data_IF_605420252550
#
_entry.id   IF_605420252550
#
_cell.length_a   1.000
_cell.length_b   1.000
_cell.length_c   1.000
_cell.angle_alpha   90.00
_cell.angle_beta   90.00
_cell.angle_gamma   90.00
#
_symmetry.space_group_name_H-M   'P 1'
#
loop_
_entity.id
_entity.type
_entity.pdbx_description
1 polymer ?
#
# COMPACT_ATOMS: atom_id res chain seq x y z
N UNK A 1 11.49 -5.77 -9.42
CA UNK A 1 10.37 -4.59 -8.79
C UNK A 1 9.32 -4.24 -9.64
N UNK A 2 8.71 -4.38 -9.49
CA UNK A 2 7.62 -3.36 -10.82
C UNK A 2 8.10 -2.03 -10.86
N UNK A 3 8.09 -1.53 -12.01
CA UNK A 3 8.84 0.00 -12.81
C UNK A 3 7.85 0.69 -12.03
N UNK A 4 8.70 1.88 -11.14
CA UNK A 4 7.76 3.14 -10.64
C UNK A 4 7.18 2.59 -8.98
N UNK A 5 7.39 1.34 -8.62
CA UNK A 5 7.01 1.19 -7.17
C UNK A 5 8.38 1.64 -6.54
N UNK A 6 8.22 2.77 -5.61
CA UNK A 6 9.66 2.99 -4.40
C UNK A 6 9.03 2.36 -2.99
N UNK A 7 10.25 2.88 -2.37
CA UNK A 7 9.70 2.67 -0.99
C UNK A 7 10.83 3.19 0.26
N UNK A 8 10.36 3.70 1.22
CA UNK A 8 11.09 4.67 1.99
C UNK A 8 11.25 3.71 3.44
N UNK A 9 11.92 3.49 3.65
CA UNK A 9 12.41 3.48 5.07
C UNK A 9 11.75 4.34 6.19
N UNK A 10 11.31 4.06 6.96
CA UNK A 10 10.65 4.46 8.18
C UNK A 10 10.93 4.85 9.20
N UNK A 11 12.04 5.34 10.05
CA UNK A 11 12.61 5.42 11.12
C UNK A 11 11.74 6.41 12.40
N UNK A 12 11.84 5.29 13.05
CA UNK A 12 10.73 5.33 14.19
C UNK A 12 12.18 6.07 15.49
N UNK A 13 11.60 7.12 16.46
CA UNK A 13 12.08 7.47 17.45
C UNK A 13 11.73 7.45 18.63
N UNK A 14 12.16 6.86 19.34
CA UNK A 14 11.47 6.17 20.79
C UNK A 14 12.12 6.95 21.96
N UNK A 15 11.32 7.32 23.53
CA UNK A 15 11.82 7.72 24.70
C UNK A 15 11.04 7.16 25.35
N UNK A 16 11.19 7.43 26.61
CA UNK A 16 10.40 7.61 27.50
C UNK A 16 8.55 7.80 27.68
N UNK A 17 8.93 8.98 27.18
CA UNK A 17 7.57 9.60 26.74
C UNK A 17 6.66 8.72 25.46
N UNK A 18 7.28 8.25 24.59
CA UNK A 18 6.75 7.19 23.47
C UNK A 18 7.20 7.41 22.49
N UNK A 19 7.00 7.89 21.52
CA UNK A 19 7.86 7.37 19.92
C UNK A 19 7.04 8.29 18.82
N UNK A 20 8.18 8.74 17.78
CA UNK A 20 7.49 9.66 17.04
C UNK A 20 7.94 8.98 15.51
N UNK A 21 7.43 9.24 14.48
CA UNK A 21 8.27 8.51 13.04
C UNK A 21 7.47 9.64 11.67
N UNK A 22 8.35 10.26 11.27
CA UNK A 22 7.70 10.80 10.33
C UNK A 22 7.85 10.22 8.87
N UNK A 23 6.18 10.46 8.41
CA UNK A 23 5.94 9.13 7.03
C UNK A 23 6.32 9.87 5.97
N UNK A 24 5.76 10.82 5.30
CA UNK A 24 6.16 11.85 4.08
C UNK A 24 6.13 12.82 4.24
N UNK A 25 7.72 13.58 4.34
CA UNK A 25 7.62 14.87 4.09
C UNK A 25 7.96 15.72 2.59
N UNK A 26 7.65 16.71 2.59
CA UNK A 26 7.86 17.25 1.12
C UNK A 26 8.98 17.45 0.68
N UNK A 27 10.00 17.26 0.98
CA UNK A 27 11.03 17.46 1.12
C UNK A 27 11.82 15.62 0.85
N UNK A 28 11.37 14.62 0.77
CA UNK A 28 11.35 13.98 0.59
C UNK A 28 11.78 13.16 -0.87
N UNK A 29 12.79 12.44 -1.34
CA UNK A 29 13.47 12.38 -2.74
C UNK A 29 11.48 11.33 -3.25
N UNK A 30 10.73 10.85 -3.02
CA UNK A 30 9.85 9.82 -2.98
C UNK A 30 8.16 11.13 -3.55
N UNK A 31 8.41 12.32 -2.66
CA UNK A 31 7.71 13.05 -2.73
C UNK A 31 6.94 13.17 -3.92
N UNK A 32 5.99 13.10 -4.63
CA UNK A 32 5.03 13.52 -6.00
C UNK A 32 4.16 15.19 -5.68
N UNK A 33 3.05 14.85 -4.79
CA UNK A 33 2.47 16.19 -4.41
C UNK A 33 1.57 15.47 -3.06
N UNK A 34 0.46 15.93 -2.87
CA UNK A 34 0.24 15.68 -1.87
C UNK A 34 -1.63 16.48 -2.12
N UNK A 35 -2.29 14.90 -2.01
CA UNK A 35 -3.75 15.15 -2.63
C UNK A 35 -5.02 15.22 -1.23
N UNK A 36 -5.01 14.24 -0.39
CA UNK A 36 -5.39 13.80 0.66
C UNK A 36 -4.67 13.24 1.60
N UNK A 37 -5.14 12.51 2.54
CA UNK A 37 -4.32 11.82 3.82
C UNK A 37 -5.80 10.68 4.36
N UNK A 38 -5.69 10.12 4.76
CA UNK A 38 -7.07 8.84 5.23
C UNK A 38 -6.20 7.67 5.51
N UNK A 39 -6.96 7.33 6.41
CA UNK A 39 -6.69 5.96 7.36
C UNK A 39 -7.89 4.50 6.79
N UNK A 40 -7.36 3.41 7.10
CA UNK A 40 -8.20 2.41 6.62
C UNK A 40 -7.32 1.59 7.67
N UNK A 41 -8.51 0.56 8.09
CA UNK A 41 -8.12 -0.68 8.90
C UNK A 41 -8.22 -1.79 8.42
N UNK A 42 -7.59 -3.18 8.89
CA UNK A 42 -7.98 -4.22 8.86
C UNK A 42 -7.81 -5.47 9.46
N UNK A 43 -8.92 -6.27 10.08
CA UNK A 43 -9.32 -6.75 10.79
C UNK A 43 -8.34 -8.46 10.70
N UNK A 44 -7.91 -8.98 11.36
CA UNK A 44 -7.28 -10.29 11.37
C UNK A 44 -7.34 -11.01 9.94
N UNK A 45 -6.93 -11.00 9.59
CA UNK A 45 -7.22 -12.18 7.78
C UNK A 45 -8.16 -11.13 6.94
N UNK A 46 -8.67 -10.40 6.86
CA UNK A 46 -9.55 -9.88 6.12
C UNK A 46 -8.19 -9.20 4.91
N UNK A 47 -9.08 -9.75 3.80
CA UNK A 47 -8.55 -8.79 2.47
C UNK A 47 -9.32 -7.55 1.93
N UNK A 48 -8.82 -6.75 1.77
CA UNK A 48 -8.94 -5.61 0.98
C UNK A 48 -8.30 -5.16 -0.39
N UNK A 49 -9.01 -5.95 -1.73
CA UNK A 49 -8.16 -6.54 -2.84
C UNK A 49 -9.58 -6.50 -4.18
N UNK A 50 -9.01 -6.02 -5.15
CA UNK A 50 -7.72 -5.57 -6.10
C UNK A 50 -8.63 -3.76 -6.46
N UNK A 51 -7.47 -2.84 -5.57
CA UNK A 51 -7.77 -1.52 -6.55
C UNK A 51 -6.32 -1.36 -7.34
N UNK A 52 -7.21 -0.26 -8.17
CA UNK A 52 -6.12 0.48 -8.78
C UNK A 52 -6.55 1.80 -9.32
N UNK A 53 -5.59 2.83 -9.90
CA UNK A 53 -5.83 4.48 -10.38
C UNK A 53 -5.39 4.50 -11.17
N UNK A 54 -5.66 5.78 -12.39
CA UNK A 54 -5.50 5.92 -13.65
C UNK A 54 -4.45 6.71 -13.39
N UNK A 55 -4.86 7.94 -12.32
CA UNK A 55 -3.92 9.30 -12.28
C UNK A 55 -3.01 9.32 -11.11
N UNK A 56 -3.57 8.60 -9.89
CA UNK A 56 -3.26 8.87 -8.26
C UNK A 56 -2.35 8.00 -8.41
N UNK A 57 -1.28 8.13 -7.72
CA UNK A 57 -0.21 7.83 -6.93
C UNK A 57 -0.77 7.51 -5.53
N UNK A 58 -0.36 5.98 -4.63
CA UNK A 58 -0.25 6.37 -3.68
C UNK A 58 0.84 5.77 -2.67
N UNK A 59 0.43 6.60 -1.57
CA UNK A 59 1.46 6.12 -0.12
C UNK A 59 0.92 5.31 0.95
N UNK A 60 1.38 4.38 0.89
CA UNK A 60 1.09 3.47 2.03
C UNK A 60 1.75 3.49 3.38
N UNK A 61 1.15 3.44 4.38
CA UNK A 61 1.94 3.00 5.35
C UNK A 61 1.31 2.00 6.31
N UNK A 62 1.72 1.34 7.33
CA UNK A 62 0.96 0.43 8.28
C UNK A 62 1.76 1.13 9.40
N UNK A 63 0.73 1.74 10.07
CA UNK A 63 1.51 2.85 11.67
C UNK A 63 1.00 1.66 12.75
N UNK A 64 0.26 0.38 12.51
CA UNK A 64 0.01 -0.42 13.62
C UNK A 64 -0.24 -1.82 13.27
N UNK A 65 0.08 -2.91 13.93
CA UNK A 65 -0.19 -4.09 13.55
C UNK A 65 0.61 -4.68 12.33
N UNK A 66 -0.20 -5.52 11.71
CA UNK A 66 1.05 -6.13 10.45
C UNK A 66 -0.18 -6.03 8.90
N UNK A 67 0.53 -5.58 8.17
CA UNK A 67 0.00 -6.23 6.40
C UNK A 67 0.73 -6.76 5.65
N UNK A 68 0.33 -7.98 4.80
CA UNK A 68 0.88 -7.99 3.52
C UNK A 68 0.33 -7.46 2.44
N UNK A 69 1.02 -6.23 2.21
CA UNK A 69 0.82 -5.71 0.79
C UNK A 69 1.12 -5.85 -0.43
N UNK A 70 0.01 -6.05 -1.14
CA UNK A 70 0.30 -7.09 -2.93
C UNK A 70 0.38 -5.92 -3.57
N UNK A 71 1.06 -5.95 -4.89
CA UNK A 71 0.99 -5.35 -6.06
C UNK A 71 1.30 -6.06 -7.11
N UNK A 72 0.71 -5.72 -8.11
CA UNK A 72 0.51 -6.50 -9.39
C UNK A 72 0.63 -5.33 -10.18
N UNK A 73 1.58 -5.73 -11.34
CA UNK A 73 1.79 -5.07 -12.60
C UNK A 73 0.49 -5.39 -13.78
N UNK A 74 -0.07 -4.93 -14.22
CA UNK A 74 -0.98 -5.55 -15.48
C UNK A 74 -1.24 -4.35 -16.17
N UNK A 75 -0.13 -3.15 -16.15
CA UNK A 75 -0.04 -2.31 -17.25
C UNK A 75 0.48 -2.69 -18.36
N UNK A 76 -0.38 -2.58 -20.03
CA UNK A 76 0.27 -2.93 -21.07
C UNK A 76 1.21 -3.04 -21.39
N UNK A 77 1.99 -1.55 -21.33
CA UNK A 77 3.22 -1.41 -22.12
C UNK A 77 4.49 -1.30 -21.28
N UNK A 78 4.04 -1.82 -19.49
CA UNK A 78 4.82 -2.07 -18.54
C UNK A 78 6.01 -3.33 -18.72
N UNK A 79 7.45 -2.73 -18.76
CA UNK A 79 8.25 -3.67 -18.63
C UNK A 79 8.73 -4.68 -18.10
N UNK A 80 7.82 -4.77 -16.53
CA UNK A 80 7.48 -5.50 -15.66
C UNK A 80 5.77 -5.98 -15.63
N UNK A 81 5.37 -6.21 -16.61
CA UNK A 81 4.13 -6.43 -17.00
C UNK A 81 4.03 -8.33 -16.29
N UNK A 82 3.04 -8.59 -15.32
CA UNK A 82 2.60 -9.96 -14.61
C UNK A 82 3.60 -10.03 -13.70
N UNK A 83 4.39 -9.06 -13.41
CA UNK A 83 5.04 -9.21 -11.89
C UNK A 83 4.18 -8.60 -10.77
N UNK A 84 4.78 -9.96 -9.68
CA UNK A 84 3.75 -9.44 -8.17
C UNK A 84 5.04 -9.09 -7.41
N UNK A 85 4.96 -7.74 -6.54
CA UNK A 85 5.52 -7.44 -4.79
C UNK A 85 4.44 -7.95 -4.30
N UNK A 86 5.72 -8.26 -3.28
CA UNK A 86 4.88 -8.33 -1.76
C UNK A 86 5.66 -7.90 -0.32
N UNK A 87 4.98 -7.00 0.20
CA UNK A 87 5.07 -5.99 1.48
C UNK A 87 4.98 -6.25 2.69
N UNK A 88 5.43 -7.19 3.75
CA UNK A 88 4.86 -7.15 4.71
C UNK A 88 5.54 -6.01 5.42
N UNK A 89 4.51 -4.85 5.87
CA UNK A 89 4.63 -3.82 6.72
C UNK A 89 3.89 -3.51 7.73
N UNK A 90 4.60 -3.33 8.44
CA UNK A 90 3.95 -2.42 10.32
C UNK A 90 4.58 -2.78 11.41
N UNK A 91 4.33 -2.92 12.14
CA UNK A 91 5.16 -2.88 14.09
C UNK A 91 6.78 -3.60 13.08
N UNK A 92 6.64 -4.80 12.84
CA UNK A 92 8.20 -5.09 12.21
C UNK A 92 8.81 -4.54 11.81
N UNK A 93 8.59 -4.37 10.56
CA UNK A 93 8.79 -3.33 9.63
C UNK A 93 8.30 -2.13 8.88
N UNK A 94 9.16 -0.85 9.70
CA UNK A 94 8.43 0.33 9.04
C UNK A 94 8.31 0.83 7.80
N UNK A 95 7.84 0.76 6.68
CA UNK A 95 8.19 0.76 5.39
C UNK A 95 6.88 1.85 4.90
N UNK A 96 7.18 2.92 3.65
CA UNK A 96 6.25 3.51 2.83
C UNK A 96 6.71 2.99 2.01
N UNK A 97 5.74 2.49 1.04
CA UNK A 97 5.39 1.98 -0.40
C UNK A 97 4.65 3.19 -0.91
N UNK A 98 5.25 3.69 -2.04
CA UNK A 98 4.62 4.34 -3.44
C UNK A 98 4.20 3.40 -4.43
N UNK A 99 3.28 3.29 -4.54
CA UNK A 99 2.39 2.96 -5.79
C UNK A 99 2.35 3.87 -6.99
N UNK A 100 2.35 3.61 -8.26
CA UNK A 100 2.40 4.43 -9.25
C UNK A 100 1.03 4.22 -9.82
N UNK A 101 0.01 4.70 -10.78
CA UNK A 101 -0.90 4.48 -11.50
C UNK A 101 -0.86 3.91 -12.54
N UNK A 102 -1.86 2.65 -12.54
CA UNK A 102 -2.44 1.38 -13.32
C UNK A 102 -2.07 -0.10 -12.49
N UNK A 103 -0.88 0.14 -11.14
CA UNK A 103 -0.45 -0.97 -10.89
C UNK A 103 -1.47 -1.15 -9.71
N UNK A 104 -1.90 -2.64 -9.68
CA UNK A 104 -3.44 -3.54 -9.08
C UNK A 104 -2.27 -3.59 -7.78
N UNK A 105 -3.09 -3.20 -6.38
CA UNK A 105 -2.71 -3.25 -4.92
C UNK A 105 -3.52 -3.84 -4.34
N UNK A 106 -3.39 -4.24 -3.38
CA UNK A 106 -4.20 -4.59 -2.39
C UNK A 106 -3.52 -5.06 -0.83
N UNK A 107 -4.38 -5.34 0.06
CA UNK A 107 -3.63 -5.56 1.79
C UNK A 107 -4.54 -6.86 2.29
N UNK A 108 -4.05 -7.58 2.97
CA UNK A 108 -4.35 -8.14 3.62
C UNK A 108 -3.82 -8.56 5.42
N UNK A 109 -4.88 -8.18 6.39
CA UNK A 109 -4.51 -7.81 7.53
C UNK A 109 -3.68 -9.41 8.22
N UNK A 110 -2.55 -8.97 8.90
CA UNK A 110 -1.78 -10.57 9.23
C UNK A 110 -1.43 -10.39 10.59
N UNK A 111 -0.58 -10.47 11.35
CA UNK A 111 -0.20 -10.60 12.47
C UNK A 111 -1.39 -10.72 13.92
N UNK A 112 -1.43 -10.38 14.60
CA UNK A 112 -2.39 -10.62 16.01
C UNK A 112 -3.45 -9.34 16.73
N UNK A 113 -2.56 -8.29 16.07
CA UNK A 113 -3.73 -7.16 16.21
C UNK A 113 -4.37 -6.27 14.78
N UNK A 114 -5.93 -5.41 14.75
CA UNK A 114 -6.01 -4.95 13.70
C UNK A 114 -4.87 -4.19 13.47
N UNK A 115 -4.77 -3.66 11.99
CA UNK A 115 -3.99 -3.44 11.12
C UNK A 115 -4.43 -2.06 10.85
N UNK A 116 -3.78 -0.60 10.98
CA UNK A 116 -4.09 0.95 10.86
C UNK A 116 -2.84 1.32 10.17
N UNK A 117 -3.45 1.51 8.32
CA UNK A 117 -3.26 1.72 7.68
C UNK A 117 -3.11 3.44 7.51
N UNK A 118 -2.23 4.18 6.63
CA UNK A 118 -2.51 5.01 6.48
C UNK A 118 -2.14 5.21 4.96
N UNK A 119 -2.86 5.80 3.61
CA UNK A 119 -2.69 6.48 2.90
C UNK A 119 -2.28 7.75 2.89
N UNK A 120 -1.35 8.46 1.81
CA UNK A 120 -1.27 10.06 1.37
C UNK A 120 -1.49 9.81 -0.46
N UNK A 121 -2.58 9.73 -0.49
CA UNK A 121 -2.81 10.31 -2.21
C UNK A 121 -2.22 11.34 -2.53
N UNK A 122 -1.91 11.48 -3.77
CA UNK A 122 -1.59 12.47 -4.58
C UNK A 122 -3.16 12.89 -4.87
N UNK A 123 -3.74 12.68 -5.09
CA UNK A 123 -4.80 13.68 -5.71
C UNK A 123 -5.93 13.47 -4.81
N UNK A 124 -6.54 14.32 -4.47
CA UNK A 124 -7.99 14.16 -3.48
C UNK A 124 -8.88 13.32 -4.20
N UNK A 125 -10.08 12.36 -3.21
CA UNK A 125 -11.11 11.60 -3.99
C UNK A 125 -12.32 12.34 -4.58
N UNK A 126 -12.96 12.29 -5.81
CA UNK A 126 -13.78 13.31 -6.61
C UNK A 126 -14.88 11.91 -6.68
N UNK A 127 -15.63 12.21 -5.49
CA UNK A 127 -17.27 12.08 -5.24
C UNK A 127 -17.79 11.60 -6.54
N UNK A 128 -17.98 12.55 -7.27
CA UNK A 128 -18.31 12.67 -8.89
C UNK A 128 -18.28 11.79 -9.86
N UNK A 129 -17.03 11.62 -9.65
CA UNK A 129 -16.04 10.92 -10.84
C UNK A 129 -14.58 10.09 -9.83
N UNK A 130 -15.21 9.17 -9.26
CA UNK A 130 -14.00 8.05 -8.38
C UNK A 130 -12.80 7.93 -9.49
N UNK A 131 -11.80 8.44 -9.11
CA UNK A 131 -10.19 7.13 -10.25
C UNK A 131 -9.67 6.28 -8.97
N UNK A 132 -10.92 5.16 -8.94
CA UNK A 132 -10.75 3.95 -8.66
C UNK A 132 -11.71 2.92 -9.15
N UNK A 133 -10.56 1.83 -9.20
CA UNK A 133 -11.04 0.94 -10.24
C UNK A 133 -10.92 -0.58 -9.12
N UNK A 134 -11.92 -1.17 -9.42
CA UNK A 134 -11.87 -2.63 -8.60
C UNK A 134 -11.83 -4.03 -9.24
N UNK A 135 -11.17 -4.40 -8.74
CA UNK A 135 -11.63 -6.49 -9.03
C UNK A 135 -11.78 -7.07 -7.57
N UNK A 136 -12.51 -8.28 -7.53
CA UNK A 136 -12.43 -9.09 -6.67
C UNK A 136 -11.08 -9.73 -6.04
N UNK A 137 -10.73 -9.84 -4.77
CA UNK A 137 -9.72 -10.50 -4.14
C UNK A 137 -9.12 -11.75 -5.11
N UNK A 138 -10.25 -12.66 -5.18
CA UNK A 138 -9.82 -13.66 -6.10
C UNK A 138 -9.81 -13.60 -7.70
N UNK A 139 -9.94 -12.57 -8.22
CA UNK A 139 -9.61 -12.64 -9.62
C UNK A 139 -9.04 -13.25 -10.34
N UNK A 140 -9.54 -13.98 -11.65
CA UNK A 140 -8.53 -14.82 -12.41
C UNK A 140 -7.21 -14.11 -13.01
N UNK A 141 -8.03 -12.77 -13.15
CA UNK A 141 -6.76 -11.86 -13.95
C UNK A 141 -5.66 -11.76 -13.30
N UNK A 142 -5.78 -11.80 -11.91
CA UNK A 142 -4.46 -11.60 -10.92
C UNK A 142 -4.37 -12.54 -10.62
N UNK A 143 -3.09 -13.65 -10.82
CA UNK A 143 -3.23 -14.86 -10.64
C UNK A 143 -2.30 -15.22 -9.30
N UNK A 144 -2.68 -14.44 -7.60
CA UNK A 144 -2.43 -14.14 -6.59
C UNK A 144 -3.44 -15.20 -5.36
N UNK A 145 -2.48 -16.00 -4.78
CA UNK A 145 -3.37 -16.50 -3.64
C UNK A 145 -2.96 -15.74 -2.33
N UNK A 146 -3.84 -15.17 -1.40
CA UNK A 146 -4.07 -14.48 -0.59
C UNK A 146 -4.17 -15.58 0.81
N UNK A 147 -4.16 -16.96 0.71
CA UNK A 147 -3.56 -17.42 1.85
C UNK A 147 -2.32 -17.35 2.44
N UNK A 148 -2.41 -17.38 4.01
CA UNK A 148 -1.04 -17.19 4.59
C UNK A 148 -0.17 -18.92 4.23
N UNK A 149 1.48 -18.62 4.18
CA UNK A 149 2.11 -19.61 4.02
C UNK A 149 2.53 -19.91 4.50
N UNK A 150 2.41 -21.73 4.78
CA UNK A 150 2.71 -22.63 5.84
C UNK A 150 3.99 -23.21 5.69
N UNK A 151 4.81 -23.15 6.64
CA UNK A 151 6.27 -23.22 6.41
C UNK A 151 6.73 -24.32 7.35
#
# INVERSE_FOLDING_TARGET
>A
MIVGVNTKQLKMNSDERGRLMEILRRDDEIYAKFGQVYITTAYLGVVKAWHFHKVQTDNFACLRGMIKLVLCDNRHDSPTRGEVNEFFIGDDNRLLVQIPPGVYHGFKGIGTTEALVLNVPTEPYNHQQPDEYRLPPHDKSIPYDWALKEG
#
